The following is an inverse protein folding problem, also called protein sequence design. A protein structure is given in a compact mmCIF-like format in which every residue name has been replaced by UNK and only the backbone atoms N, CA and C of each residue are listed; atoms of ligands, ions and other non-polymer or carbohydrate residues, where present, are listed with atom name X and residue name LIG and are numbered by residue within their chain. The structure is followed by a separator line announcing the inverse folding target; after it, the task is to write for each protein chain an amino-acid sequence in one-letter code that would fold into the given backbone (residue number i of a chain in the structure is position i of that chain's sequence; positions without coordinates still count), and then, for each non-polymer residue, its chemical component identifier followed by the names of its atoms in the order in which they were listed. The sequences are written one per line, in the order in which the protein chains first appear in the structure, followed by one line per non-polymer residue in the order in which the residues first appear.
data_IF_141085815453
#
_entry.id   IF_141085815453
#
_cell.length_a   1.000
_cell.length_b   1.000
_cell.length_c   1.000
_cell.angle_alpha   90.00
_cell.angle_beta   90.00
_cell.angle_gamma   90.00
#
_symmetry.space_group_name_H-M   'P 1'
#
loop_
_entity.id
_entity.type
_entity.pdbx_description
1 polymer ?
#
# COMPACT_ATOMS: atom_id res chain seq x y z
N UNK A 1 -13.95 -14.67 -26.98
CA UNK A 1 -13.79 -15.41 -25.06
C UNK A 1 -13.06 -14.71 -24.95
N UNK A 2 -13.04 -14.05 -23.63
CA UNK A 2 -11.68 -13.20 -23.20
C UNK A 2 -11.38 -13.33 -22.03
N UNK A 3 -10.13 -14.90 -22.70
CA UNK A 3 -9.61 -15.69 -21.43
C UNK A 3 -8.26 -14.41 -20.78
N UNK A 4 -9.20 -13.76 -20.15
CA UNK A 4 -8.30 -12.82 -18.95
C UNK A 4 -7.80 -13.89 -17.43
N UNK A 5 -5.91 -14.39 -17.62
CA UNK A 5 -5.49 -14.75 -16.57
C UNK A 5 -5.72 -14.32 -15.60
N UNK A 6 -5.95 -14.24 -14.11
CA UNK A 6 -6.11 -13.88 -13.01
C UNK A 6 -4.74 -13.17 -12.88
N UNK A 7 -5.13 -11.63 -12.66
CA UNK A 7 -3.50 -10.70 -11.91
C UNK A 7 -2.87 -11.40 -11.05
N UNK A 8 -2.35 -11.88 -10.10
CA UNK A 8 -1.41 -12.56 -8.98
C UNK A 8 -1.46 -11.01 -8.57
N UNK A 9 -2.15 -11.11 -7.01
CA UNK A 9 -2.40 -9.97 -6.43
C UNK A 9 -1.97 -10.73 -5.04
N UNK A 10 -1.76 -9.91 -4.17
CA UNK A 10 -0.97 -9.67 -2.54
C UNK A 10 -1.96 -9.20 -1.81
N UNK A 11 -2.43 -9.13 -0.77
CA UNK A 11 -3.15 -8.68 0.45
C UNK A 11 -1.88 -8.18 1.21
N UNK A 12 -1.68 -7.38 1.95
CA UNK A 12 -0.56 -6.84 2.50
C UNK A 12 -1.27 -6.34 3.81
N UNK A 13 -0.54 -6.51 5.17
CA UNK A 13 -1.41 -6.27 6.42
C UNK A 13 -0.48 -5.21 7.19
N UNK A 14 -0.58 -3.95 6.94
CA UNK A 14 0.57 -3.33 7.91
C UNK A 14 -0.20 -2.42 8.90
N UNK A 15 1.30 -2.60 10.00
CA UNK A 15 0.70 -2.20 11.47
C UNK A 15 1.90 -0.74 11.46
N UNK A 16 1.71 0.13 11.51
CA UNK A 16 1.49 1.76 12.03
C UNK A 16 2.12 1.97 13.24
N UNK A 17 3.05 2.32 13.86
CA UNK A 17 3.09 2.52 15.51
C UNK A 17 4.40 3.54 15.80
N UNK A 18 4.61 3.61 17.09
CA UNK A 18 5.83 4.85 17.35
C UNK A 18 7.21 4.08 16.75
N UNK A 19 7.59 2.93 16.49
CA UNK A 19 8.88 2.35 15.47
C UNK A 19 8.93 2.11 14.58
N UNK A 20 7.97 2.82 13.79
CA UNK A 20 7.75 2.98 11.92
C UNK A 20 6.26 1.78 11.89
N UNK A 21 6.79 1.48 10.25
CA UNK A 21 6.02 0.73 9.48
C UNK A 21 6.29 -1.20 10.17
N UNK A 22 5.36 -1.68 10.40
CA UNK A 22 5.72 -3.26 10.26
C UNK A 22 4.43 -3.96 9.08
N UNK A 23 5.56 -5.20 8.43
CA UNK A 23 4.70 -5.92 7.80
C UNK A 23 4.22 -7.35 8.83
N UNK A 24 2.61 -7.15 9.16
CA UNK A 24 2.17 -8.23 9.69
C UNK A 24 1.85 -9.73 8.85
N UNK A 25 1.32 -9.33 7.65
CA UNK A 25 0.81 -10.57 6.92
C UNK A 25 0.61 -10.29 5.92
N UNK A 26 1.31 -11.57 4.99
CA UNK A 26 1.22 -11.37 3.38
C UNK A 26 0.30 -12.87 2.97
N UNK A 27 -1.00 -12.23 2.07
CA UNK A 27 -1.92 -13.57 1.91
C UNK A 27 -2.18 -13.62 0.55
N UNK A 28 -2.18 -14.28 -0.61
CA UNK A 28 -2.18 -14.43 -1.46
C UNK A 28 -3.27 -14.22 -2.30
N UNK A 29 -3.41 -13.80 -3.43
CA UNK A 29 -5.36 -13.80 -3.50
C UNK A 29 -5.35 -13.17 -5.15
N UNK A 30 -6.31 -14.01 -5.41
CA UNK A 30 -6.49 -13.98 -7.16
C UNK A 30 -7.96 -12.99 -7.14
N UNK A 31 -7.42 -12.00 -7.69
CA UNK A 31 -8.50 -10.65 -8.24
C UNK A 31 -8.94 -10.59 -9.51
N UNK A 32 -10.20 -10.51 -9.89
CA UNK A 32 -10.62 -10.25 -11.33
C UNK A 32 -9.79 -8.99 -11.71
N UNK A 33 -9.43 -9.33 -13.11
CA UNK A 33 -8.45 -8.44 -13.61
C UNK A 33 -9.14 -6.77 -14.00
N UNK A 34 -10.48 -7.35 -13.73
CA UNK A 34 -11.55 -5.53 -13.87
C UNK A 34 -11.38 -5.26 -12.25
N UNK A 35 -10.40 -4.63 -11.85
CA UNK A 35 -11.10 -3.53 -10.43
C UNK A 35 -11.13 -2.56 -11.29
N UNK A 36 -12.20 -1.78 -10.89
CA UNK A 36 -12.18 -0.70 -11.45
C UNK A 36 -10.82 0.12 -11.81
N UNK A 37 -10.89 1.02 -12.94
CA UNK A 37 -9.56 2.04 -12.89
C UNK A 37 -10.06 2.44 -11.63
N UNK A 38 -10.89 3.34 -11.19
CA UNK A 38 -11.14 4.47 -10.48
C UNK A 38 -10.46 4.10 -8.87
N UNK A 39 -10.18 2.63 -8.75
CA UNK A 39 -9.10 2.21 -7.58
C UNK A 39 -8.02 2.34 -7.70
N UNK A 40 -7.56 2.34 -9.17
CA UNK A 40 -5.74 2.36 -9.20
C UNK A 40 -5.65 3.86 -10.23
N UNK A 41 -6.39 4.44 -10.63
CA UNK A 41 -6.44 5.26 -11.27
C UNK A 41 -7.23 6.58 -10.77
N UNK A 42 -6.30 7.45 -9.78
CA UNK A 42 -6.73 8.62 -9.35
C UNK A 42 -5.50 9.63 -8.77
N UNK A 43 -4.37 8.61 -8.55
CA UNK A 43 -2.95 9.70 -8.13
C UNK A 43 -2.25 9.23 -9.86
N UNK A 44 -2.36 10.59 -10.36
CA UNK A 44 -1.08 10.66 -11.32
C UNK A 44 0.13 10.53 -10.59
N UNK A 45 1.25 10.18 -11.25
CA UNK A 45 2.70 9.94 -10.56
C UNK A 45 2.80 11.34 -9.61
N UNK A 46 2.89 12.43 -9.92
CA UNK A 46 2.63 13.30 -9.34
C UNK A 46 1.74 14.00 -8.43
N UNK A 47 1.13 13.47 -7.63
CA UNK A 47 -0.32 13.88 -6.92
C UNK A 47 0.55 13.38 -5.42
N UNK A 48 0.38 14.51 -4.67
CA UNK A 48 1.07 14.09 -3.11
C UNK A 48 0.29 13.00 -2.57
N UNK A 49 1.09 12.39 -1.49
CA UNK A 49 0.38 11.13 -0.78
C UNK A 49 1.17 9.91 -0.17
N UNK A 50 0.70 9.53 0.36
CA UNK A 50 0.92 8.10 0.66
C UNK A 50 0.31 6.71 -0.26
N UNK A 51 1.78 5.76 -0.73
CA UNK A 51 1.68 4.79 -1.56
C UNK A 51 1.91 3.72 -1.00
N UNK A 52 1.72 2.62 -1.14
CA UNK A 52 2.81 1.10 -1.37
C UNK A 52 2.85 0.65 -3.14
N UNK A 53 4.58 0.80 -3.40
CA UNK A 53 5.05 0.43 -4.31
C UNK A 53 5.66 -0.92 -4.50
N UNK A 54 5.32 -1.63 -5.40
CA UNK A 54 5.47 -2.87 -5.63
C UNK A 54 6.60 -2.46 -6.57
N UNK A 55 8.01 -3.21 -6.12
CA UNK A 55 9.43 -3.29 -6.65
C UNK A 55 9.89 -4.51 -7.19
N UNK A 56 10.27 -4.65 -8.37
CA UNK A 56 11.40 -5.78 -9.25
C UNK A 56 12.21 -5.88 -8.19
N UNK A 57 13.36 -6.85 -8.04
CA UNK A 57 14.36 -6.84 -7.90
C UNK A 57 15.63 -5.64 -8.17
N UNK A 58 15.18 -4.96 -8.97
CA UNK A 58 16.09 -3.90 -10.10
C UNK A 58 16.04 -2.64 -8.37
N UNK A 59 14.93 -2.86 -7.78
CA UNK A 59 14.49 -1.63 -6.86
C UNK A 59 13.45 -0.83 -7.56
N UNK A 60 12.90 -1.09 -9.27
CA UNK A 60 11.97 -0.19 -10.40
C UNK A 60 10.47 -0.31 -9.80
N UNK A 61 9.95 0.54 -9.33
CA UNK A 61 8.97 0.43 -9.41
C UNK A 61 8.04 -0.22 -10.44
N UNK A 62 7.07 -1.18 -10.16
CA UNK A 62 6.77 -2.11 -11.21
C UNK A 62 5.15 -1.80 -11.23
N UNK A 63 4.63 -1.44 -9.87
CA UNK A 63 3.00 -0.66 -9.51
C UNK A 63 2.88 -0.15 -8.27
N UNK A 64 2.00 0.89 -8.28
CA UNK A 64 1.76 1.91 -7.31
C UNK A 64 0.89 2.06 -6.65
N UNK A 65 0.02 2.20 -5.54
CA UNK A 65 -1.23 1.90 -4.90
C UNK A 65 -1.29 2.84 -4.13
N UNK A 66 -2.19 4.10 -4.53
CA UNK A 66 -2.97 4.93 -3.28
C UNK A 66 -2.83 4.28 -1.95
N UNK A 67 -2.56 4.94 -1.15
CA UNK A 67 -3.56 4.89 0.17
C UNK A 67 -4.18 5.86 0.79
N UNK A 68 -5.70 5.69 0.25
CA UNK A 68 -6.41 6.96 0.11
C UNK A 68 -6.84 7.55 1.62
N UNK A 69 -6.46 6.41 2.87
CA UNK A 69 -7.17 6.97 3.63
C UNK A 69 -5.84 7.78 4.61
N UNK A 70 -4.64 8.11 4.44
CA UNK A 70 -3.86 7.83 4.95
C UNK A 70 -2.61 7.10 5.26
N UNK A 71 -1.66 6.90 5.82
CA UNK A 71 -0.57 6.63 6.51
C UNK A 71 -1.21 6.87 8.35
N UNK A 72 -1.07 5.74 8.80
CA UNK A 72 -1.53 6.02 10.53
C UNK A 72 -3.07 6.85 10.85
N UNK A 73 -3.40 6.50 9.70
CA UNK A 73 -5.17 7.83 9.65
C UNK A 73 -6.16 6.74 9.72
N UNK A 74 -6.07 5.74 9.53
CA UNK A 74 -7.18 4.76 9.75
C UNK A 74 -6.94 3.52 10.84
N UNK A 75 -7.84 4.00 12.04
CA UNK A 75 -8.93 2.94 13.09
C UNK A 75 -9.92 3.18 12.19
N UNK A 76 -9.98 1.50 12.21
CA UNK A 76 -11.74 1.55 11.47
C UNK A 76 -12.55 1.83 13.48
N UNK A 77 -12.35 2.89 13.47
CA UNK A 77 -13.09 2.74 15.16
C UNK A 77 -14.97 3.31 15.14
N UNK A 78 -15.10 1.93 15.18
CA UNK A 78 -16.73 2.08 15.46
C UNK A 78 -16.77 3.70 16.14
N UNK A 79 -17.90 4.73 16.37
CA UNK A 79 -17.73 5.65 17.11
C UNK A 79 -17.84 5.84 18.15
N UNK A 80 -16.52 6.01 18.61
CA UNK A 80 -16.55 6.59 20.31
C UNK A 80 -15.93 5.71 21.09
N UNK A 81 -15.27 4.99 21.00
CA UNK A 81 -15.01 3.58 21.86
C UNK A 81 -13.71 4.41 23.56
N UNK A 82 -14.10 5.32 24.02
CA UNK A 82 -13.16 5.81 25.31
C UNK A 82 -11.54 5.04 25.37
N UNK A 83 -11.75 3.80 25.32
CA UNK A 83 -10.95 2.83 25.77
C UNK A 83 -9.76 2.66 24.74
N UNK A 84 -9.95 3.32 23.38
CA UNK A 84 -9.08 2.93 22.68
C UNK A 84 -7.75 4.48 22.89
N UNK A 85 -6.50 4.22 23.13
CA UNK A 85 -5.76 5.00 23.34
C UNK A 85 -4.99 5.55 21.60
N UNK A 86 -4.75 6.87 21.95
CA UNK A 86 -4.53 7.69 20.54
C UNK A 86 -3.15 6.81 19.88
N UNK A 87 -2.55 6.07 21.26
CA UNK A 87 -1.08 5.47 20.65
C UNK A 87 -1.48 4.04 20.22
N UNK A 88 -2.69 4.01 19.80
CA UNK A 88 -3.12 2.39 19.60
C UNK A 88 -2.46 1.93 17.94
N UNK A 89 -1.94 1.13 17.76
CA UNK A 89 -1.16 0.48 16.83
C UNK A 89 -2.19 0.85 15.16
N UNK A 90 -2.31 1.78 14.25
CA UNK A 90 -2.86 2.00 13.33
C UNK A 90 -2.75 0.44 11.95
N UNK A 91 -4.00 -0.36 11.84
CA UNK A 91 -3.80 -1.55 10.57
C UNK A 91 -4.19 -0.80 9.29
N UNK A 92 -3.51 -0.95 8.72
CA UNK A 92 -3.95 -0.95 7.24
C UNK A 92 -3.71 -2.06 5.89
N UNK A 93 -4.81 -2.05 5.49
CA UNK A 93 -5.29 -3.36 4.54
C UNK A 93 -4.82 -2.91 3.48
N UNK A 94 -3.77 -3.54 2.12
CA UNK A 94 -3.84 -3.13 0.97
C UNK A 94 -3.58 -4.22 -0.04
N UNK A 95 -4.57 -4.24 -1.33
CA UNK A 95 -4.11 -5.20 -1.91
C UNK A 95 -3.35 -4.90 -3.15
N UNK A 96 -1.92 -5.41 -3.34
CA UNK A 96 -1.52 -5.25 -4.33
C UNK A 96 -0.87 -5.77 -5.90
N UNK A 97 -1.09 -5.18 -7.23
CA UNK A 97 -0.81 -6.24 -7.95
C UNK A 97 0.44 -6.50 -8.49
N UNK A 98 1.00 -8.25 -8.05
CA UNK A 98 2.35 -9.18 -7.84
C UNK A 98 2.86 -9.37 -9.35
N UNK A 99 2.95 -8.77 -10.05
CA UNK A 99 3.50 -9.59 -11.95
C UNK A 99 4.54 -10.64 -11.56
N UNK A 100 5.00 -11.21 -12.11
CA UNK A 100 6.21 -12.34 -11.87
C UNK A 100 7.08 -11.52 -11.48
N UNK A 101 7.79 -10.57 -12.06
CA UNK A 101 8.83 -9.96 -11.59
C UNK A 101 8.90 -9.07 -10.52
N UNK A 102 8.05 -8.92 -9.21
CA UNK A 102 7.07 -8.16 -7.86
C UNK A 102 8.29 -9.00 -7.21
N UNK A 103 9.12 -8.26 -5.97
CA UNK A 103 9.79 -8.99 -5.47
C UNK A 103 9.78 -8.22 -4.36
N UNK A 104 9.82 -7.16 -3.71
CA UNK A 104 9.63 -6.36 -2.62
C UNK A 104 8.41 -5.16 -2.88
N UNK A 105 7.74 -4.65 -1.39
CA UNK A 105 7.11 -3.38 -1.44
C UNK A 105 7.80 -2.60 -0.49
N UNK A 106 7.30 -1.57 -0.74
CA UNK A 106 7.86 0.11 -0.46
C UNK A 106 6.82 0.75 0.08
N UNK A 107 6.69 0.53 1.18
CA UNK A 107 5.79 2.18 1.76
C UNK A 107 6.30 3.11 1.86
N UNK A 108 5.75 4.42 1.11
CA UNK A 108 6.37 5.60 0.68
C UNK A 108 5.09 6.54 0.90
N UNK A 109 6.12 7.75 1.56
CA UNK A 109 4.77 9.07 1.55
C UNK A 109 5.53 10.05 0.64
N UNK A 110 5.01 10.49 -0.05
CA UNK A 110 5.08 11.64 -0.90
C UNK A 110 5.10 12.86 -1.37
N UNK A 111 5.88 13.64 -0.42
CA UNK A 111 5.75 15.01 0.23
C UNK A 111 5.61 16.10 -1.00
N UNK A 112 5.82 16.31 -2.42
CA UNK A 112 5.74 16.55 -3.18
C UNK A 112 4.49 17.93 -3.43
N UNK A 113 3.64 17.99 -2.39
CA UNK A 113 3.07 18.80 -2.38
C UNK A 113 3.60 20.13 -1.28
N UNK A 114 3.46 21.29 -1.43
CA UNK A 114 3.98 22.23 -0.91
C UNK A 114 5.33 22.55 -0.57
N UNK A 115 6.38 22.51 -1.19
CA UNK A 115 7.91 23.06 -1.14
C UNK A 115 8.81 22.01 -0.71
N UNK A 116 8.84 21.16 -0.39
CA UNK A 116 9.97 19.46 0.34
C UNK A 116 9.86 19.02 -0.96
N UNK A 117 10.73 18.91 -2.06
CA UNK A 117 10.48 17.51 -2.95
C UNK A 117 11.42 16.54 -2.12
N UNK A 118 10.58 15.95 -1.37
CA UNK A 118 11.00 14.13 -1.78
C UNK A 118 9.75 13.23 -1.07
N UNK A 119 10.63 11.89 -1.96
CA UNK A 119 9.60 10.69 -1.30
C UNK A 119 10.26 9.98 -0.22
N UNK A 120 10.00 9.94 1.01
CA UNK A 120 10.43 9.05 2.28
C UNK A 120 9.77 7.88 1.86
N UNK A 121 10.98 6.85 2.43
CA UNK A 121 10.74 5.14 2.20
C UNK A 121 9.93 5.28 3.95
N UNK A 122 9.21 4.52 4.15
CA UNK A 122 9.10 4.29 5.69
C UNK A 122 9.22 2.83 5.61
N UNK A 123 9.29 2.29 5.17
CA UNK A 123 9.64 0.70 4.92
C UNK A 123 9.76 -0.55 4.01
N UNK A 124 10.39 -1.28 3.88
CA UNK A 124 10.63 -2.07 2.72
C UNK A 124 10.54 -3.49 3.09
N UNK A 125 9.71 -4.47 1.86
CA UNK A 125 9.47 -5.82 2.71
C UNK A 125 8.88 -6.82 1.64
N UNK A 126 9.66 -7.68 1.64
CA UNK A 126 10.00 -9.29 0.52
C UNK A 126 8.61 -9.34 0.44
N UNK A 127 8.23 -9.56 -0.93
CA UNK A 127 7.03 -10.48 -1.01
C UNK A 127 7.59 -11.67 -1.02
N UNK A 128 6.24 -12.38 -0.48
CA UNK A 128 6.48 -14.06 -0.24
C UNK A 128 6.12 -14.59 -1.42
N UNK A 129 6.85 -15.69 -1.86
CA UNK A 129 6.76 -16.31 -3.42
C UNK A 129 5.00 -17.17 -3.23
#
# INVERSE_FOLDING_TARGET
MPDGVPARSVRLIFEFGPDGVRLLEQHPVNVPKTVPKDITVGASRDQAGDYVEVRNREGRTVNRVPVWTGLGSNVETFPQDPYISEDAPHVLTVVVPAPPDADHVAVVRDNRDGGRTGIEVLGTFRLQP
#
